data_IF_254810622882
#
_entry.id   IF_254810622882
#
_cell.length_a   1.000
_cell.length_b   1.000
_cell.length_c   1.000
_cell.angle_alpha   90.00
_cell.angle_beta   90.00
_cell.angle_gamma   90.00
#
_symmetry.space_group_name_H-M   'P 1'
#
loop_
_entity.id
_entity.type
_entity.pdbx_description
1 polymer ?
#
# COMPACT_ATOMS: atom_id res chain seq x y z
N UNK A 1 13.70 0.97 -18.06
CA UNK A 1 12.54 1.37 -17.03
C UNK A 1 11.37 1.89 -18.64
N UNK A 2 10.22 0.44 -18.87
CA UNK A 2 9.55 0.94 -19.76
C UNK A 2 8.52 0.75 -19.33
N UNK A 3 7.51 1.86 -20.07
CA UNK A 3 5.84 2.31 -19.53
C UNK A 3 5.91 2.56 -18.03
N UNK A 4 7.00 3.75 -17.93
CA UNK A 4 7.09 4.61 -16.64
C UNK A 4 6.87 2.90 -15.45
N UNK A 5 7.17 1.90 -15.57
CA UNK A 5 7.27 0.67 -14.33
C UNK A 5 8.35 0.59 -14.49
N UNK A 6 8.90 -0.16 -13.01
CA UNK A 6 10.77 -0.28 -12.82
C UNK A 6 10.00 -1.32 -11.70
N UNK A 7 10.55 -2.75 -12.28
CA UNK A 7 10.69 -3.80 -11.71
C UNK A 7 11.41 -4.12 -10.20
N UNK A 8 11.56 -4.29 -9.22
CA UNK A 8 11.97 -4.29 -8.31
C UNK A 8 12.78 -5.69 -8.26
N UNK A 9 12.04 -6.68 -7.52
CA UNK A 9 11.86 -8.13 -7.70
C UNK A 9 10.21 -8.87 -8.23
N UNK A 10 10.76 -10.08 -8.50
CA UNK A 10 9.73 -10.68 -9.06
C UNK A 10 10.38 -12.40 -8.27
N UNK A 11 9.53 -13.46 -7.54
CA UNK A 11 10.43 -14.96 -7.26
C UNK A 11 8.84 -15.36 -6.19
N UNK A 12 9.09 -16.83 -6.04
CA UNK A 12 8.23 -17.36 -5.27
C UNK A 12 9.03 -16.75 -3.93
N UNK A 13 7.94 -16.91 -2.85
CA UNK A 13 8.34 -16.74 -1.51
C UNK A 13 7.29 -18.04 -0.81
N UNK A 14 8.59 -19.07 0.17
CA UNK A 14 7.65 -19.19 1.56
C UNK A 14 7.91 -19.09 2.28
N UNK A 15 6.82 -18.43 3.19
CA UNK A 15 7.23 -18.25 4.64
C UNK A 15 7.64 -18.97 5.73
N UNK A 16 7.39 -20.36 5.70
CA UNK A 16 8.27 -21.47 6.78
C UNK A 16 9.76 -21.44 6.28
N UNK A 17 9.89 -20.85 5.05
CA UNK A 17 11.85 -21.20 5.26
C UNK A 17 11.89 -19.75 5.52
N UNK A 18 11.34 -19.05 5.38
CA UNK A 18 12.33 -17.64 5.98
C UNK A 18 11.81 -17.40 7.41
N UNK A 19 10.77 -17.56 7.76
CA UNK A 19 10.62 -17.35 9.32
C UNK A 19 10.50 -18.39 10.58
N UNK A 20 10.70 -18.14 11.49
CA UNK A 20 10.93 -18.83 12.76
C UNK A 20 9.92 -18.55 13.70
N UNK A 21 8.86 -17.72 13.27
CA UNK A 21 7.79 -16.98 13.74
C UNK A 21 6.63 -17.16 13.05
N UNK A 22 5.53 -17.22 13.72
CA UNK A 22 4.05 -17.04 13.32
C UNK A 22 3.79 -15.78 12.54
N UNK A 23 4.38 -14.74 13.23
CA UNK A 23 4.13 -13.41 12.58
C UNK A 23 5.58 -12.81 12.10
N UNK A 24 5.12 -12.19 10.73
CA UNK A 24 5.83 -11.02 10.05
C UNK A 24 5.93 -9.90 10.84
N UNK A 25 7.12 -9.17 10.90
CA UNK A 25 7.03 -7.51 11.57
C UNK A 25 6.18 -6.49 10.50
N UNK A 26 5.57 -5.62 11.09
CA UNK A 26 4.62 -4.89 10.94
C UNK A 26 5.01 -4.24 9.89
N UNK A 27 5.02 -3.71 9.11
CA UNK A 27 5.63 -2.72 7.86
C UNK A 27 5.18 -1.82 7.01
N UNK A 28 5.43 -0.84 6.55
CA UNK A 28 5.12 -0.33 6.21
C UNK A 28 5.53 -0.48 4.57
N UNK A 29 4.72 -0.53 3.32
CA UNK A 29 4.73 -0.83 1.60
C UNK A 29 5.74 0.25 1.52
N UNK A 30 7.01 -0.03 0.98
CA UNK A 30 7.55 1.02 -0.01
C UNK A 30 6.88 0.79 -1.16
N UNK A 31 6.53 0.32 -1.87
CA UNK A 31 6.28 -0.04 -3.38
C UNK A 31 4.78 -0.50 -3.36
N UNK A 32 4.49 -0.72 -4.86
CA UNK A 32 3.47 -1.85 -5.07
C UNK A 32 4.03 -3.26 -4.93
N UNK A 33 2.88 -4.36 -4.61
CA UNK A 33 3.61 -5.75 -4.22
C UNK A 33 1.98 -6.14 -5.07
N UNK A 34 2.20 -7.39 -5.89
CA UNK A 34 0.91 -8.34 -6.02
C UNK A 34 1.60 -9.26 -5.99
N UNK A 35 0.70 -10.46 -5.15
CA UNK A 35 1.25 -11.30 -4.61
C UNK A 35 -0.23 -12.45 -4.94
N UNK A 36 0.35 -13.80 -5.78
CA UNK A 36 -0.38 -15.09 -5.62
C UNK A 36 -0.19 -15.76 -4.91
N UNK A 37 -1.05 -16.07 -3.96
CA UNK A 37 -1.27 -17.20 -3.29
C UNK A 37 -0.95 -18.65 -3.84
N UNK A 38 -0.17 -19.25 -3.50
CA UNK A 38 0.00 -20.59 -4.29
C UNK A 38 -0.04 -21.83 -3.11
N UNK A 39 -0.18 -21.21 -1.72
CA UNK A 39 -0.34 -22.36 -0.91
C UNK A 39 -0.75 -21.61 0.43
N UNK A 40 -2.00 -22.07 1.12
CA UNK A 40 -2.46 -21.22 2.33
C UNK A 40 -1.80 -21.37 3.40
N UNK A 41 -1.74 -22.55 4.07
CA UNK A 41 -0.99 -23.15 5.32
C UNK A 41 -1.46 -22.49 6.59
N UNK A 42 -2.76 -22.34 6.59
CA UNK A 42 -3.38 -21.11 7.55
C UNK A 42 -3.02 -19.86 7.75
N UNK A 43 -2.00 -19.47 6.79
CA UNK A 43 -2.37 -17.34 6.94
C UNK A 43 -2.97 -16.70 6.44
N UNK A 44 -2.80 -15.27 7.53
CA UNK A 44 -3.84 -14.25 6.92
C UNK A 44 -2.81 -12.95 6.68
N UNK A 45 -3.02 -12.60 5.80
CA UNK A 45 -2.50 -11.04 5.88
C UNK A 45 -3.12 -10.22 6.28
N UNK A 46 -2.84 -9.07 6.87
CA UNK A 46 -3.66 -8.11 7.33
C UNK A 46 -2.67 -6.69 6.52
N UNK A 47 -3.87 -5.68 6.22
CA UNK A 47 -3.68 -4.60 5.17
C UNK A 47 -4.52 -3.48 6.18
N UNK A 48 -3.34 -2.43 6.70
CA UNK A 48 -3.82 -1.44 7.04
C UNK A 48 -5.16 -1.75 8.55
N UNK A 49 -5.05 -3.59 9.01
CA UNK A 49 -5.59 -4.18 10.26
C UNK A 49 -6.93 -4.55 9.49
N UNK A 50 -7.37 -4.90 8.03
CA UNK A 50 -8.21 -5.90 8.25
C UNK A 50 -7.57 -6.86 7.43
N UNK A 51 -7.82 -7.87 7.40
CA UNK A 51 -7.46 -9.99 8.10
C UNK A 51 -8.25 -10.09 6.54
N UNK A 52 -6.96 -10.50 5.51
CA UNK A 52 -7.19 -11.13 4.32
C UNK A 52 -6.70 -12.67 4.37
N UNK A 53 -7.67 -13.76 4.40
CA UNK A 53 -7.03 -14.96 4.29
C UNK A 53 -6.15 -15.21 3.07
N UNK A 54 -5.17 -16.02 3.73
CA UNK A 54 -4.48 -16.52 1.96
C UNK A 54 -5.27 -17.83 1.99
N UNK A 55 -5.81 -17.63 0.34
CA UNK A 55 -6.41 -18.51 0.16
C UNK A 55 -6.08 -18.86 -1.24
N UNK A 56 -5.84 -20.05 -1.79
CA UNK A 56 -4.96 -20.47 -3.22
C UNK A 56 -5.53 -19.65 -4.23
N UNK A 57 -4.77 -19.09 -5.22
CA UNK A 57 -5.67 -18.74 -6.17
C UNK A 57 -6.10 -17.24 -6.12
N UNK A 58 -6.19 -16.72 -4.81
CA UNK A 58 -6.25 -15.19 -4.28
C UNK A 58 -4.82 -14.42 -4.64
N UNK A 59 -5.30 -13.15 -5.12
CA UNK A 59 -4.33 -11.85 -5.29
C UNK A 59 -4.32 -11.05 -4.61
N UNK A 60 -3.32 -10.82 -3.48
CA UNK A 60 -3.09 -9.86 -2.86
C UNK A 60 -2.54 -8.49 -3.88
N UNK A 61 -2.98 -7.61 -3.79
CA UNK A 61 -2.76 -6.13 -4.01
C UNK A 61 -2.51 -5.02 -2.78
N UNK A 62 -1.01 -4.69 -2.32
CA UNK A 62 -0.15 -4.12 -1.82
C UNK A 62 -0.02 -2.48 -2.15
N UNK A 63 -0.57 -1.53 -1.74
CA UNK A 63 0.01 0.05 -1.91
C UNK A 63 1.25 0.37 -1.18
N UNK A 64 1.60 1.39 -1.98
CA UNK A 64 2.58 2.31 -1.48
C UNK A 64 1.75 2.66 -0.26
N UNK A 65 2.34 3.03 1.36
CA UNK A 65 1.97 3.46 2.13
C UNK A 65 0.97 3.00 2.85
N UNK A 66 0.51 1.77 2.75
CA UNK A 66 -0.26 0.57 3.32
C UNK A 66 0.62 0.18 4.49
N UNK A 67 0.12 -0.31 5.50
CA UNK A 67 1.13 -0.89 6.53
C UNK A 67 0.42 -2.31 6.35
N UNK A 68 1.25 -3.47 6.53
CA UNK A 68 1.06 -4.79 6.55
C UNK A 68 2.05 -5.78 7.46
N UNK A 69 1.52 -6.96 7.63
CA UNK A 69 1.72 -7.82 8.28
C UNK A 69 1.43 -9.04 7.65
N UNK A 70 1.86 -10.26 8.17
CA UNK A 70 1.38 -11.72 8.15
C UNK A 70 1.19 -12.37 9.65
N UNK A 71 0.12 -13.03 10.11
CA UNK A 71 -0.03 -14.32 11.17
C UNK A 71 0.20 -15.41 9.90
N UNK A 72 0.49 -16.49 10.52
CA UNK A 72 0.85 -17.96 10.04
C UNK A 72 1.71 -18.20 8.80
N UNK A 73 1.43 -19.21 7.87
CA UNK A 73 2.38 -19.47 7.02
C UNK A 73 1.69 -19.71 5.60
N UNK A 74 2.35 -18.95 4.79
CA UNK A 74 1.66 -19.31 3.20
C UNK A 74 2.50 -19.88 2.41
N UNK A 75 2.65 -19.47 1.18
CA UNK A 75 3.18 -19.77 -0.13
C UNK A 75 2.75 -18.53 -1.18
N UNK A 76 3.45 -18.00 -1.78
CA UNK A 76 2.94 -16.95 -2.90
C UNK A 76 4.08 -16.58 -4.18
N UNK A 77 3.97 -16.49 -5.39
CA UNK A 77 4.61 -15.68 -6.22
C UNK A 77 4.18 -14.26 -6.11
N UNK A 78 5.50 -13.38 -5.96
CA UNK A 78 5.04 -11.82 -6.09
C UNK A 78 6.03 -11.05 -7.11
N UNK A 79 5.35 -9.54 -7.08
CA UNK A 79 5.86 -8.86 -8.28
C UNK A 79 5.76 -7.73 -7.08
N UNK A 80 7.12 -7.21 -6.98
CA UNK A 80 7.52 -5.92 -6.30
C UNK A 80 7.32 -4.64 -7.33
N UNK A 81 7.33 -3.43 -7.51
CA UNK A 81 7.49 -2.59 -8.40
C UNK A 81 6.98 -1.02 -8.24
N UNK A 82 8.19 -0.40 -9.07
CA UNK A 82 7.83 1.40 -8.54
C UNK A 82 6.78 1.73 -9.92
N UNK A 83 5.99 2.60 -9.96
CA UNK A 83 5.42 3.56 -10.99
C UNK A 83 5.63 4.87 -11.05
N UNK A 84 5.98 5.35 -11.44
CA UNK A 84 6.99 6.76 -12.04
C UNK A 84 6.11 7.54 -13.59
N UNK A 85 4.81 6.97 -13.77
CA UNK A 85 4.02 7.46 -14.56
C UNK A 85 2.88 7.94 -13.76
N UNK A 86 2.54 9.02 -12.93
CA UNK A 86 1.34 9.35 -12.24
C UNK A 86 -0.28 9.68 -12.84
N UNK A 87 0.18 9.09 -14.18
CA UNK A 87 -1.02 9.59 -14.79
C UNK A 87 -1.89 8.10 -14.91
N UNK A 88 -0.89 7.17 -15.20
CA UNK A 88 -0.94 5.59 -15.42
C UNK A 88 -1.29 4.98 -13.85
N UNK A 89 -0.66 5.58 -13.01
CA UNK A 89 -0.68 5.10 -11.71
C UNK A 89 -2.05 5.36 -11.18
N UNK A 90 -2.63 6.81 -11.18
CA UNK A 90 -3.76 7.39 -10.75
C UNK A 90 -5.06 6.78 -11.44
N UNK A 91 -5.14 6.45 -12.90
CA UNK A 91 -5.99 5.82 -13.22
C UNK A 91 -6.05 3.80 -13.59
N UNK A 92 -4.75 3.57 -13.19
CA UNK A 92 -4.93 1.65 -13.37
C UNK A 92 -4.36 1.23 -12.17
N UNK A 93 -3.62 1.52 -11.33
CA UNK A 93 -3.21 1.06 -10.54
C UNK A 93 -3.86 1.46 -8.85
N UNK A 94 -3.82 2.66 -8.79
CA UNK A 94 -4.95 2.91 -7.45
C UNK A 94 -6.10 2.81 -7.26
N UNK A 95 -6.87 2.34 -8.43
CA UNK A 95 -8.27 1.63 -8.41
C UNK A 95 -7.93 0.21 -7.91
N UNK A 96 -7.00 -0.55 -8.19
CA UNK A 96 -6.95 -1.63 -7.99
C UNK A 96 -7.49 -2.34 -6.69
N UNK A 97 -8.27 -3.32 -6.21
CA UNK A 97 -8.80 -3.85 -4.95
C UNK A 97 -7.61 -4.48 -4.64
N UNK A 98 -7.65 -4.32 -2.84
CA UNK A 98 -6.53 -4.88 -2.00
C UNK A 98 -6.84 -6.92 -2.14
N UNK A 99 -7.38 -7.07 -2.40
CA UNK A 99 -7.70 -8.71 -2.29
C UNK A 99 -8.80 -8.95 -3.49
N UNK A 100 -8.72 -9.70 -4.87
CA UNK A 100 -9.31 -10.75 -5.29
C UNK A 100 -9.11 -12.06 -6.16
N UNK A 101 -10.34 -12.48 -6.45
CA UNK A 101 -9.45 -13.76 -7.46
C UNK A 101 -9.67 -13.28 -9.26
N UNK A 102 -9.31 -13.63 -9.89
CA UNK A 102 -9.30 -13.24 -11.33
C UNK A 102 -10.28 -14.58 -11.72
N UNK A 103 -11.28 -14.61 -13.06
CA UNK A 103 -12.25 -15.51 -12.97
C UNK A 103 -11.79 -16.93 -13.81
N UNK A 104 -10.52 -16.62 -14.72
CA UNK A 104 -9.88 -17.62 -15.11
C UNK A 104 -8.61 -17.56 -14.07
N UNK A 105 -8.94 -18.59 -13.12
CA UNK A 105 -7.86 -19.21 -12.38
C UNK A 105 -6.78 -19.51 -12.92
N UNK A 106 -6.32 -19.81 -14.00
CA UNK A 106 -5.24 -20.70 -14.65
C UNK A 106 -4.10 -19.36 -15.37
N UNK A 107 -4.74 -17.68 -15.66
CA UNK A 107 -4.27 -16.65 -16.28
C UNK A 107 -3.42 -16.25 -15.05
N UNK A 108 -3.48 -16.21 -13.93
CA UNK A 108 -2.58 -15.28 -12.82
C UNK A 108 -1.11 -15.93 -12.42
N UNK A 109 -1.08 -17.62 -12.53
CA UNK A 109 -0.22 -18.30 -12.48
C UNK A 109 0.83 -18.27 -13.75
N UNK A 110 -0.19 -18.54 -14.31
CA UNK A 110 0.81 -18.80 -16.10
C UNK A 110 1.87 -17.16 -15.96
N UNK A 111 0.85 -15.87 -15.82
CA UNK A 111 1.62 -14.64 -16.04
C UNK A 111 2.48 -14.67 -15.07
N UNK A 112 3.31 -15.30 -13.53
CA UNK A 112 3.84 -15.13 -12.70
C UNK A 112 4.69 -15.90 -12.85
N UNK A 113 4.64 -17.03 -13.22
CA UNK A 113 5.69 -18.34 -13.88
C UNK A 113 6.00 -18.01 -15.22
N UNK A 114 5.71 -17.12 -15.88
CA UNK A 114 6.58 -16.50 -17.45
C UNK A 114 7.46 -15.18 -16.76
N UNK A 115 6.95 -14.70 -15.92
CA UNK A 115 7.71 -13.15 -15.28
C UNK A 115 9.15 -13.97 -14.04
N UNK A 116 8.94 -14.46 -13.63
CA UNK A 116 9.62 -15.12 -12.17
C UNK A 116 10.69 -15.50 -13.08
N UNK A 117 10.53 -16.77 -14.10
CA UNK A 117 11.14 -17.81 -15.22
C UNK A 117 11.95 -16.70 -15.99
N UNK A 118 11.56 -15.68 -16.44
CA UNK A 118 12.26 -14.65 -17.01
C UNK A 118 13.56 -13.99 -16.03
N UNK A 119 13.12 -13.66 -15.39
CA UNK A 119 13.66 -12.97 -14.36
C UNK A 119 14.96 -13.28 -13.23
N UNK A 120 14.93 -14.42 -13.33
CA UNK A 120 15.52 -15.72 -13.24
C UNK A 120 16.61 -15.89 -13.74
N UNK A 121 16.43 -15.78 -15.16
CA UNK A 121 17.55 -15.97 -15.96
C UNK A 121 18.35 -14.60 -16.81
N UNK A 122 17.89 -13.55 -15.98
CA UNK A 122 18.26 -12.18 -17.08
C UNK A 122 18.86 -12.89 -18.09
N UNK A 123 17.91 -13.27 -19.18
CA UNK A 123 18.27 -13.18 -20.67
C UNK A 123 18.49 -11.50 -21.13
N UNK A 124 18.81 -11.27 -21.96
CA UNK A 124 18.58 -10.26 -23.04
C UNK A 124 17.16 -9.91 -22.85
N UNK A 125 17.08 -9.04 -23.25
CA UNK A 125 15.71 -8.26 -22.72
C UNK A 125 14.92 -8.46 -21.75
N UNK A 126 15.19 -9.13 -20.83
CA UNK A 126 14.09 -9.72 -19.57
C UNK A 126 13.94 -8.77 -19.30
N UNK A 127 14.03 -7.72 -18.99
CA UNK A 127 13.10 -6.38 -18.39
C UNK A 127 11.71 -6.30 -19.16
N UNK A 128 12.00 -5.91 -20.12
CA UNK A 128 10.71 -5.56 -21.17
C UNK A 128 9.82 -6.67 -21.03
N UNK A 129 10.11 -8.08 -21.12
CA UNK A 129 9.37 -9.40 -21.40
C UNK A 129 8.66 -9.29 -19.82
N UNK A 130 9.12 -9.25 -18.57
CA UNK A 130 8.77 -9.16 -17.26
C UNK A 130 7.94 -7.92 -17.46
N UNK A 131 8.06 -6.71 -18.08
CA UNK A 131 7.41 -5.44 -18.04
C UNK A 131 5.99 -5.75 -18.30
N UNK A 132 6.08 -6.25 -19.53
CA UNK A 132 5.00 -7.29 -20.36
C UNK A 132 4.04 -7.38 -19.38
N UNK A 133 4.73 -8.63 -18.96
CA UNK A 133 4.27 -9.95 -18.22
C UNK A 133 2.96 -8.86 -17.03
N UNK A 134 3.87 -8.14 -16.39
CA UNK A 134 3.37 -6.95 -14.85
C UNK A 134 2.48 -6.22 -15.79
N UNK A 135 1.99 -5.49 -16.70
CA UNK A 135 1.11 -4.85 -17.56
C UNK A 135 -0.26 -5.66 -17.88
N UNK A 136 0.48 -7.30 -18.41
CA UNK A 136 -0.73 -8.32 -18.40
C UNK A 136 -1.59 -8.38 -17.19
N UNK A 137 -0.74 -8.65 -16.01
CA UNK A 137 -1.10 -8.89 -14.99
C UNK A 137 -2.31 -7.71 -14.22
N UNK A 138 -1.59 -6.30 -14.50
CA UNK A 138 -2.66 -5.24 -14.12
C UNK A 138 -3.81 -5.20 -15.13
N UNK A 139 -3.78 -5.32 -16.19
CA UNK A 139 -5.02 -5.65 -17.19
C UNK A 139 -6.16 -6.54 -16.22
N UNK A 140 -5.56 -7.90 -16.32
CA UNK A 140 -6.12 -8.50 -15.83
C UNK A 140 -7.27 -8.24 -14.08
N UNK A 141 -6.45 -8.05 -13.36
CA UNK A 141 -6.96 -7.18 -12.18
C UNK A 141 -7.35 -6.18 -11.87
N UNK A 142 -7.59 -5.04 -12.70
CA UNK A 142 -8.52 -4.48 -13.42
C UNK A 142 -9.42 -4.52 -14.19
N UNK A 143 -8.91 -5.29 -14.86
CA UNK A 143 -10.63 -5.78 -15.55
C UNK A 143 -11.53 -6.63 -14.51
N UNK A 144 -11.20 -7.52 -14.14
CA UNK A 144 -11.58 -8.28 -12.97
C UNK A 144 -12.00 -7.43 -11.54
N UNK A 145 -11.58 -6.56 -11.22
CA UNK A 145 -12.08 -5.48 -10.13
C UNK A 145 -13.13 -4.98 -10.60
N UNK A 146 -13.37 -4.39 -12.08
CA UNK A 146 -14.43 -3.60 -12.83
C UNK A 146 -15.94 -4.28 -12.96
N UNK A 147 -15.54 -5.68 -13.57
CA UNK A 147 -16.54 -6.90 -13.10
C UNK A 147 -17.24 -6.68 -11.29
N UNK A 148 -16.12 -6.87 -10.98
CA UNK A 148 -16.92 -7.10 -9.48
C UNK A 148 -17.48 -5.39 -9.17
N UNK A 149 -17.36 -4.54 -9.33
CA UNK A 149 -17.64 -3.57 -9.22
C UNK A 149 -18.48 -2.55 -10.07
N UNK A 150 -18.49 -3.94 -11.01
CA UNK A 150 -20.43 -3.46 -11.95
C UNK A 150 -21.41 -3.94 -10.83
N UNK A 151 -20.99 -4.59 -9.38
CA UNK A 151 -22.04 -4.72 -8.63
C UNK A 151 -22.17 -3.14 -7.56
N UNK A 152 -21.36 -2.98 -7.66
CA UNK A 152 -21.08 -1.31 -7.22
C UNK A 152 -20.80 -0.04 -7.97
N UNK A 153 -21.29 0.50 -8.78
CA UNK A 153 -21.41 1.33 -9.71
C UNK A 153 -22.04 2.68 -8.86
N UNK A 154 -22.01 2.79 -7.23
CA UNK A 154 -22.53 3.31 -6.73
C UNK A 154 -21.02 4.17 -6.28
N UNK A 155 -20.51 3.26 -5.91
CA UNK A 155 -18.66 3.27 -5.71
C UNK A 155 -17.65 4.13 -6.56
N UNK A 156 -18.24 3.88 -7.80
CA UNK A 156 -17.10 4.40 -8.97
C UNK A 156 -17.45 5.67 -9.17
N UNK A 157 -18.75 6.27 -8.90
CA UNK A 157 -19.17 7.44 -9.16
C UNK A 157 -18.19 8.56 -8.38
N UNK A 158 -17.42 7.96 -7.43
CA UNK A 158 -17.09 8.32 -6.21
C UNK A 158 -15.32 8.33 -6.06
N UNK A 159 -15.10 7.94 -6.84
CA UNK A 159 -13.20 7.96 -7.23
C UNK A 159 -12.74 9.01 -7.47
N UNK A 160 -13.24 9.67 -8.26
CA UNK A 160 -12.52 10.86 -8.16
C UNK A 160 -13.19 12.32 -7.15
N UNK A 161 -13.92 12.30 -6.16
CA UNK A 161 -14.23 12.70 -5.27
C UNK A 161 -13.11 12.21 -3.81
N UNK A 162 -12.93 10.83 -4.01
CA UNK A 162 -12.40 10.23 -3.14
C UNK A 162 -10.78 10.54 -3.15
N UNK A 163 -10.26 11.06 -4.61
CA UNK A 163 -8.79 11.72 -4.93
C UNK A 163 -8.46 12.20 -4.70
N UNK A 164 -9.76 13.46 -4.68
CA UNK A 164 -10.06 15.07 -4.24
C UNK A 164 -9.92 15.16 -2.61
N UNK A 165 -10.01 14.11 -1.81
CA UNK A 165 -10.10 14.31 -0.59
C UNK A 165 -8.47 13.93 -0.33
N UNK A 166 -7.87 12.92 -0.72
CA UNK A 166 -7.10 12.52 -0.49
C UNK A 166 -5.44 13.45 -1.03
N UNK A 167 -5.99 14.02 -1.87
CA UNK A 167 -5.08 15.14 -2.31
C UNK A 167 -4.66 16.19 -1.30
N UNK A 168 -6.22 16.39 -1.04
CA UNK A 168 -6.69 17.62 0.21
C UNK A 168 -6.22 17.20 1.48
N UNK A 169 -6.29 16.19 1.80
CA UNK A 169 -5.16 15.72 3.10
C UNK A 169 -4.01 15.80 3.20
N UNK A 170 -3.42 15.67 1.92
CA UNK A 170 -2.10 15.70 1.72
C UNK A 170 -1.44 16.94 1.81
N UNK A 171 -2.06 18.09 1.42
CA UNK A 171 -1.61 19.00 0.94
C UNK A 171 -1.96 19.74 2.62
N UNK A 172 -3.00 19.41 3.15
CA UNK A 172 -3.34 20.03 4.33
C UNK A 172 -3.33 19.49 5.74
N UNK A 173 -2.23 18.20 5.86
CA UNK A 173 -2.45 17.48 6.91
C UNK A 173 -1.47 17.94 7.79
N UNK A 174 -0.93 19.54 8.13
CA UNK A 174 -0.35 19.74 9.13
C UNK A 174 -1.13 20.88 9.76
N UNK A 175 -2.83 20.73 9.18
CA UNK A 175 -3.75 21.58 9.92
C UNK A 175 -4.77 20.79 10.62
N UNK A 176 -5.82 21.36 11.63
CA UNK A 176 -6.84 20.17 12.33
C UNK A 176 -8.24 19.97 11.57
N UNK A 177 -7.26 18.93 10.50
CA UNK A 177 -8.84 18.60 9.68
C UNK A 177 -9.59 18.02 10.32
N UNK A 178 -11.05 17.79 10.67
CA UNK A 178 -12.04 17.80 10.62
C UNK A 178 -12.37 16.32 9.63
N UNK A 179 -13.46 15.45 9.99
CA UNK A 179 -14.25 14.57 8.96
C UNK A 179 -15.47 15.62 8.13
N UNK A 180 -15.75 16.38 8.65
CA UNK A 180 -16.42 17.36 7.76
C UNK A 180 -15.60 18.04 6.58
N UNK A 181 -14.45 18.93 6.97
CA UNK A 181 -13.67 19.45 6.41
C UNK A 181 -13.11 18.79 4.85
N UNK A 182 -12.74 17.08 5.71
CA UNK A 182 -12.55 16.37 4.41
C UNK A 182 -13.50 16.20 3.81
N UNK A 183 -14.56 15.90 3.87
CA UNK A 183 -15.82 15.16 3.49
C UNK A 183 -16.50 15.95 2.18
N UNK A 184 -15.94 17.50 3.10
CA UNK A 184 -16.84 18.95 2.28
C UNK A 184 -15.44 18.85 0.56
N UNK A 185 -14.28 19.08 0.80
CA UNK A 185 -13.04 18.89 -0.18
C UNK A 185 -13.66 17.73 -1.00
N UNK A 186 -14.62 16.09 -0.88
CA UNK A 186 -15.02 15.75 -1.92
C UNK A 186 -16.56 15.67 -2.17
N UNK A 187 -17.28 17.10 -2.01
CA UNK A 187 -18.56 17.30 -1.81
C UNK A 187 -19.42 16.20 -1.49
N UNK A 188 -19.16 15.93 -0.30
CA UNK A 188 -20.36 14.54 0.36
C UNK A 188 -20.64 14.73 1.61
N UNK A 189 -21.52 13.99 2.17
CA UNK A 189 -21.50 14.23 2.90
C UNK A 189 -20.36 13.14 4.52
N UNK A 190 -20.57 13.85 5.55
CA UNK A 190 -19.29 13.18 6.18
C UNK A 190 -19.80 11.68 6.31
N UNK A 191 -20.71 11.44 6.43
CA UNK A 191 -20.90 10.13 6.98
C UNK A 191 -21.11 8.76 5.71
N UNK A 192 -21.34 9.84 4.61
CA UNK A 192 -21.32 8.41 3.32
C UNK A 192 -20.42 8.59 2.66
N UNK A 193 -19.39 9.88 3.05
CA UNK A 193 -17.36 9.75 3.00
C UNK A 193 -16.59 8.96 3.68
N UNK A 194 -17.44 8.64 4.64
CA UNK A 194 -16.62 7.61 5.63
C UNK A 194 -17.00 6.26 5.49
N UNK A 195 -17.63 5.78 4.82
CA UNK A 195 -18.15 4.68 4.08
C UNK A 195 -16.96 4.36 2.88
N UNK A 196 -17.32 5.72 2.14
CA UNK A 196 -16.72 4.94 0.23
C UNK A 196 -15.51 5.39 0.65
N UNK A 197 -14.76 6.10 1.56
CA UNK A 197 -13.53 6.53 1.47
C UNK A 197 -12.85 5.09 2.27
N UNK A 198 -13.23 4.36 2.91
CA UNK A 198 -12.98 3.01 3.64
C UNK A 198 -13.05 1.92 2.80
N UNK A 199 -14.19 1.68 2.26
CA UNK A 199 -14.13 0.63 1.19
C UNK A 199 -13.35 0.93 -0.59
N UNK A 200 -12.99 2.54 -0.40
CA UNK A 200 -12.16 2.76 -1.42
C UNK A 200 -10.90 2.65 -1.15
N UNK A 201 -10.32 2.86 -0.48
CA UNK A 201 -8.69 2.94 0.34
C UNK A 201 -8.67 1.77 0.99
N UNK A 202 -9.54 1.11 1.63
CA UNK A 202 -9.08 0.21 2.68
C UNK A 202 -8.69 0.65 3.91
N UNK A 203 -8.73 1.81 4.50
CA UNK A 203 -8.41 2.59 5.77
C UNK A 203 -9.61 4.04 5.85
N UNK A 204 -9.78 3.87 7.12
CA UNK A 204 -10.62 5.16 7.55
C UNK A 204 -10.12 6.48 6.93
N UNK A 205 -10.79 8.00 6.76
CA UNK A 205 -9.70 8.92 6.58
C UNK A 205 -9.41 9.57 7.72
N UNK A 206 -9.54 9.27 9.24
CA UNK A 206 -8.30 9.70 9.85
C UNK A 206 -7.17 9.27 10.11
N UNK A 207 -7.45 7.45 9.81
CA UNK A 207 -6.25 6.57 9.81
C UNK A 207 -5.64 6.89 8.30
N UNK A 208 -5.99 7.39 7.35
CA UNK A 208 -5.11 7.88 6.47
C UNK A 208 -4.25 8.86 6.64
N UNK A 209 -5.07 10.23 7.34
CA UNK A 209 -4.69 11.47 8.01
C UNK A 209 -3.48 11.38 8.69
N UNK A 210 -3.83 9.94 9.84
CA UNK A 210 -2.15 9.83 10.55
C UNK A 210 -1.26 9.12 9.67
N UNK A 211 -1.77 8.12 8.96
CA UNK A 211 -0.49 7.33 8.08
C UNK A 211 0.69 8.92 7.35
N UNK A 212 -0.30 9.66 6.83
CA UNK A 212 0.19 11.41 5.92
C UNK A 212 1.07 12.20 6.82
N UNK A 213 0.75 12.09 7.95
CA UNK A 213 1.59 12.72 9.47
C UNK A 213 2.56 12.25 9.74
N UNK A 214 2.45 10.98 9.63
CA UNK A 214 3.89 9.83 10.57
C UNK A 214 4.77 9.65 9.45
N UNK A 215 4.46 9.56 7.60
CA UNK A 215 5.34 9.83 6.64
C UNK A 215 6.10 10.98 6.95
N UNK A 216 5.34 11.77 7.07
CA UNK A 216 6.43 13.54 7.04
C UNK A 216 7.12 13.58 8.02
N UNK A 217 6.46 12.93 9.33
CA UNK A 217 7.66 13.74 10.53
C UNK A 217 8.75 11.99 10.41
N UNK A 218 8.72 10.69 9.95
CA UNK A 218 9.46 10.47 9.21
C UNK A 218 10.98 11.18 8.52
N UNK A 219 9.94 11.55 7.38
CA UNK A 219 11.18 12.75 6.73
C UNK A 219 12.04 13.38 7.24
N UNK A 220 11.06 14.70 8.19
CA UNK A 220 11.95 15.17 8.95
C UNK A 220 12.71 15.44 9.99
N UNK A 221 12.37 13.58 10.61
CA UNK A 221 13.14 13.19 11.48
C UNK A 221 14.76 13.08 10.87
N UNK A 222 14.80 12.16 9.72
CA UNK A 222 16.08 12.00 9.24
C UNK A 222 16.77 12.93 8.76
N UNK A 223 15.74 14.12 7.79
CA UNK A 223 16.42 14.97 6.88
C UNK A 223 16.74 16.43 8.05
N UNK A 224 16.45 16.51 8.95
CA UNK A 224 16.47 17.20 10.08
C UNK A 224 17.13 17.21 10.85
N UNK A 225 17.34 18.08 11.78
CA UNK A 225 18.35 18.47 13.37
C UNK A 225 16.85 19.28 13.89
N UNK A 226 15.50 19.28 13.39
CA UNK A 226 14.26 20.56 14.41
C UNK A 226 13.97 19.82 15.34
N UNK A 227 14.18 20.29 16.42
CA UNK A 227 13.36 20.23 17.80
C UNK A 227 12.36 18.68 17.80
N UNK A 228 11.56 17.97 18.26
CA UNK A 228 10.90 17.20 18.38
C UNK A 228 9.13 17.91 18.59
N UNK A 229 9.12 18.81 19.17
CA UNK A 229 7.84 20.13 19.44
C UNK A 229 7.42 20.53 18.43
N UNK A 230 8.95 21.09 17.25
CA UNK A 230 8.39 21.48 15.72
C UNK A 230 7.73 20.90 15.01
N UNK A 231 8.68 19.65 15.03
CA UNK A 231 8.09 18.43 14.05
C UNK A 231 6.97 18.26 13.95
N UNK A 232 6.13 18.13 15.52
CA UNK A 232 4.97 17.45 16.34
C UNK A 232 3.81 18.31 15.40
N UNK A 233 4.21 19.87 15.33
CA UNK A 233 3.72 21.26 14.82
C UNK A 233 3.52 20.83 13.62
N UNK A 234 4.58 20.96 13.12
CA UNK A 234 5.22 20.43 11.59
C UNK A 234 3.76 19.44 11.15
N UNK A 235 3.66 18.36 11.34
CA UNK A 235 3.41 17.04 11.33
C UNK A 235 1.35 17.14 12.09
N UNK A 236 1.13 18.69 11.87
CA UNK A 236 -0.53 18.52 12.71
C UNK A 236 -0.65 17.52 13.89
N UNK A 237 0.07 17.87 15.05
CA UNK A 237 0.11 17.43 16.00
C UNK A 237 0.17 18.41 16.85
N UNK A 238 -1.44 18.35 17.95
CA UNK A 238 -1.25 19.85 19.07
C UNK A 238 -0.44 19.75 20.04
N UNK A 239 0.52 18.35 20.26
CA UNK A 239 1.55 18.48 21.51
C UNK A 239 2.69 17.48 20.99
N UNK A 240 3.82 18.04 21.46
CA UNK A 240 4.85 17.20 21.75
C UNK A 240 4.73 15.99 22.38
N UNK A 241 4.17 15.47 23.02
CA UNK A 241 3.78 14.50 24.06
C UNK A 241 3.01 13.05 23.17
N UNK A 242 1.67 13.79 22.79
CA UNK A 242 0.56 13.00 22.08
C UNK A 242 1.87 12.75 20.45
N UNK A 243 2.37 13.69 20.00
CA UNK A 243 3.03 13.21 18.93
C UNK A 243 3.94 12.06 19.25
N UNK A 244 4.83 11.97 20.47
CA UNK A 244 5.40 11.02 20.90
C UNK A 244 5.02 9.51 21.20
N UNK A 245 4.07 9.93 22.02
CA UNK A 245 3.43 8.45 22.03
C UNK A 245 2.32 7.87 21.05
N UNK A 246 1.95 9.03 20.23
CA UNK A 246 1.17 8.10 18.74
C UNK A 246 2.46 7.64 17.90
N UNK A 247 3.73 8.33 17.88
CA UNK A 247 4.78 7.72 17.15
C UNK A 247 5.45 6.47 17.38
N UNK A 248 5.61 6.06 18.87
CA UNK A 248 5.73 5.28 19.46
C UNK A 248 5.02 3.93 19.11
N UNK A 249 3.57 4.52 19.46
CA UNK A 249 2.60 2.99 18.86
C UNK A 249 3.05 2.70 17.38
N UNK A 250 2.93 3.59 16.07
CA UNK A 250 3.12 2.98 14.88
C UNK A 250 4.50 2.64 14.63
N UNK A 251 5.51 3.28 15.20
CA UNK A 251 6.84 2.52 14.28
C UNK A 251 7.58 1.81 16.09
N UNK A 252 6.90 1.66 16.98
CA UNK A 252 7.63 0.46 17.77
C UNK A 252 8.66 1.36 18.97
N UNK A 253 9.11 2.28 18.04
CA UNK A 253 10.32 3.30 19.30
C UNK A 253 10.00 4.43 18.93
N UNK A 254 10.74 5.57 19.91
CA UNK A 254 10.70 6.98 19.95
C UNK A 254 11.00 7.82 18.94
N UNK A 255 10.56 8.93 18.68
CA UNK A 255 10.67 9.88 17.39
C UNK A 255 12.37 10.08 17.91
N UNK A 256 12.74 10.32 19.05
CA UNK A 256 14.64 10.83 19.28
C UNK A 256 15.06 9.13 19.06
N UNK A 257 14.69 8.37 19.25
CA UNK A 257 15.50 6.75 19.18
C UNK A 257 15.14 7.02 17.50
N UNK A 258 13.83 6.62 16.67
CA UNK A 258 14.33 6.93 15.59
C UNK A 258 15.04 7.68 14.92
N UNK A 259 14.89 8.62 15.06
CA UNK A 259 16.32 9.72 14.61
C UNK A 259 17.93 9.00 14.63
N UNK A 260 18.22 9.13 15.67
CA UNK A 260 19.29 8.28 16.12
C UNK A 260 19.76 7.15 15.05
N UNK A 261 18.74 5.88 15.02
CA UNK A 261 19.14 4.54 14.13
C UNK A 261 19.01 5.09 13.53
N UNK A 262 18.52 6.43 12.52
CA UNK A 262 18.69 6.72 11.01
C UNK A 262 19.62 7.84 10.63
N UNK A 263 20.82 8.29 11.71
CA UNK A 263 21.42 9.32 11.81
C UNK A 263 22.67 8.95 10.26
N UNK A 264 23.05 7.71 10.35
CA UNK A 264 24.19 7.37 9.44
C UNK A 264 23.41 6.88 8.16
N UNK A 265 22.00 7.31 7.87
CA UNK A 265 21.29 7.27 6.28
C UNK A 265 21.74 8.41 5.33
N UNK A 266 21.51 9.42 6.24
CA UNK A 266 22.05 11.07 5.76
C UNK A 266 22.62 11.65 5.26
N UNK A 267 24.08 10.96 4.70
CA UNK A 267 25.26 11.58 4.35
C UNK A 267 25.24 11.08 3.12
#
# INVERSE_FOLDING_TARGET
MVFGLEILATRTYNSSDVRKTLFSPARTVPTYEIELCTAAMGGVNYVNGDAIPCEVGRILVAHPGQRRYTKGHFECQYVHFICHDREFEDKYLRPLQVSLRLGDETRAPHIFRAMTGAWAKHEDGYELYCTGKLMELISAIYSAGKLLGSIDEKYRRFSHNIMSATEYMRENFASPLTLGDIAASAHISPSYFHLIFKNSIGVTPARYLLDVRMREAQKLLINTSLPLSEIAGMCGFDSQSYFTDVFRREEGVTPGKFRRDNADIAL
#
